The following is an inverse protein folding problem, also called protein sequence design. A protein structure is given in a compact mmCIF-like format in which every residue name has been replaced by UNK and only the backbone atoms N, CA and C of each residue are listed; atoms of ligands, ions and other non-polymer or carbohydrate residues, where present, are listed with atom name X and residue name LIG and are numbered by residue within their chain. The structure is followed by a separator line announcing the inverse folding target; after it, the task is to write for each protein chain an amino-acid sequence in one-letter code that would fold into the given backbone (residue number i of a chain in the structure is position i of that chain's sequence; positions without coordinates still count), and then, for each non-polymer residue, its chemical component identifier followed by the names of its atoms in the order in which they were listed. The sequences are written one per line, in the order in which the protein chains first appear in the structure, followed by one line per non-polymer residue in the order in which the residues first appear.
data_IF_762500352340
#
_entry.id   IF_762500352340
#
_cell.length_a   1.000
_cell.length_b   1.000
_cell.length_c   1.000
_cell.angle_alpha   90.00
_cell.angle_beta   90.00
_cell.angle_gamma   90.00
#
_symmetry.space_group_name_H-M   'P 1'
#
loop_
_entity.id
_entity.type
_entity.pdbx_description
1 polymer ?
#
# COMPACT_ATOMS: atom_id res chain seq x y z
N UNK A 1 9.73 15.46 8.27
CA UNK A 1 9.42 14.18 7.51
C UNK A 1 8.45 13.70 7.20
N UNK A 2 7.57 13.76 5.94
CA UNK A 2 6.35 12.94 6.08
C UNK A 2 6.52 11.53 5.89
N UNK A 3 6.16 10.67 6.57
CA UNK A 3 6.19 9.23 7.06
C UNK A 3 4.96 9.61 6.30
N UNK A 4 4.56 8.59 5.18
CA UNK A 4 3.52 8.25 4.57
C UNK A 4 3.34 6.55 5.27
N UNK A 5 2.51 6.70 5.97
CA UNK A 5 2.48 5.51 7.24
C UNK A 5 0.77 5.75 6.36
N UNK A 6 0.33 4.89 5.92
CA UNK A 6 -1.11 4.06 5.83
C UNK A 6 -1.39 3.26 5.07
N UNK A 7 -1.24 1.63 5.62
CA UNK A 7 -2.83 0.92 5.84
C UNK A 7 -3.31 1.32 7.15
N UNK A 8 -4.32 1.60 7.50
CA UNK A 8 -4.90 2.11 8.48
C UNK A 8 -4.74 0.90 9.36
N UNK A 9 -4.50 1.29 10.60
CA UNK A 9 -4.16 -0.36 10.92
C UNK A 9 -4.91 -1.43 11.41
N UNK A 10 -6.28 -0.54 11.66
CA UNK A 10 -8.09 -0.91 11.83
C UNK A 10 -8.34 -2.03 10.97
N UNK A 11 -7.73 -1.88 9.21
CA UNK A 11 -8.32 -2.03 8.07
C UNK A 11 -7.03 -3.32 7.18
N UNK A 12 -6.17 -2.87 8.01
CA UNK A 12 -4.96 -3.82 7.19
C UNK A 12 -4.65 -4.40 8.20
N UNK A 13 -4.99 -5.81 7.13
CA UNK A 13 -4.90 -7.35 8.26
C UNK A 13 -3.00 -8.02 7.97
N UNK A 14 -2.08 -7.10 7.68
CA UNK A 14 -0.73 -7.57 7.70
C UNK A 14 -0.94 -9.01 6.68
N UNK A 15 -1.85 -9.05 5.83
CA UNK A 15 -1.66 -10.20 4.74
C UNK A 15 -0.35 -10.28 3.84
N UNK A 16 0.49 -9.41 3.83
CA UNK A 16 1.24 -8.93 2.81
C UNK A 16 1.24 -9.21 1.20
N UNK A 17 -0.09 -9.01 0.95
CA UNK A 17 -0.07 -9.69 -0.77
C UNK A 17 0.05 -8.46 -1.29
N UNK A 18 0.03 -7.53 -0.79
CA UNK A 18 0.42 -5.81 -1.63
C UNK A 18 1.73 -6.07 -1.65
N UNK A 19 2.50 -6.53 -1.14
CA UNK A 19 4.36 -7.35 -1.25
C UNK A 19 4.51 -7.86 -2.38
N UNK A 20 3.43 -9.24 -1.70
CA UNK A 20 3.87 -10.23 -2.79
C UNK A 20 3.71 -10.14 -3.85
N UNK A 21 2.29 -9.23 -4.35
CA UNK A 21 1.83 -9.03 -6.11
C UNK A 21 2.72 -7.73 -6.46
N UNK A 22 3.23 -6.83 -5.65
CA UNK A 22 3.74 -5.77 -6.34
C UNK A 22 4.77 -6.44 -6.65
N UNK A 23 5.51 -6.51 -8.27
CA UNK A 23 6.50 -6.73 -8.91
C UNK A 23 7.29 -5.38 -9.21
N UNK A 24 7.43 -4.51 -8.59
CA UNK A 24 7.60 -2.76 -8.50
C UNK A 24 8.46 -2.36 -7.03
N UNK A 25 8.01 -3.20 -6.15
CA UNK A 25 8.51 -3.30 -5.18
C UNK A 25 8.04 -1.64 -4.52
N UNK A 26 7.02 -1.93 -4.39
CA UNK A 26 6.02 -0.61 -4.01
C UNK A 26 6.12 -0.71 -2.51
N UNK A 27 5.80 -1.40 -2.25
CA UNK A 27 5.25 -1.96 -0.84
C UNK A 27 5.86 -2.64 0.61
N UNK A 28 5.83 -2.57 1.62
CA UNK A 28 6.85 -2.95 2.72
C UNK A 28 6.17 -3.31 3.82
N UNK A 29 6.47 -4.07 5.11
CA UNK A 29 5.72 -4.56 6.19
C UNK A 29 6.71 -3.45 7.34
N UNK A 30 6.05 -2.97 8.18
CA UNK A 30 6.53 -2.47 8.96
C UNK A 30 5.87 -2.18 10.39
N UNK A 31 6.14 -1.96 11.76
CA UNK A 31 5.41 -2.25 13.02
C UNK A 31 5.21 -0.52 12.83
N UNK A 32 4.19 0.04 13.33
CA UNK A 32 3.52 1.18 13.03
C UNK A 32 2.97 1.36 14.45
N UNK A 33 3.51 2.01 15.70
CA UNK A 33 2.72 1.92 16.78
C UNK A 33 2.34 0.19 17.48
N UNK A 34 3.25 -0.57 17.46
CA UNK A 34 3.02 -1.94 17.63
C UNK A 34 1.72 -2.64 17.06
N UNK A 35 1.71 -2.01 15.09
CA UNK A 35 0.74 -2.49 15.11
C UNK A 35 1.49 -2.70 13.53
N UNK A 36 1.71 -4.28 12.89
CA UNK A 36 2.31 -4.60 12.03
C UNK A 36 1.06 -4.36 10.69
N UNK A 37 1.95 -3.17 9.90
CA UNK A 37 0.86 -2.64 8.54
C UNK A 37 1.69 -2.73 7.45
N UNK A 38 0.95 -2.66 6.01
CA UNK A 38 2.00 -2.30 4.85
C UNK A 38 2.00 -0.95 4.83
N UNK A 39 3.04 -0.32 4.14
CA UNK A 39 3.16 0.66 3.87
C UNK A 39 3.69 0.93 2.69
N UNK A 40 3.36 2.14 2.09
CA UNK A 40 4.03 2.26 0.70
C UNK A 40 5.40 2.97 0.95
N UNK A 41 6.58 2.56 0.44
CA UNK A 41 7.49 2.90 0.78
C UNK A 41 8.34 3.41 -0.50
N UNK A 42 8.17 2.61 -1.98
CA UNK A 42 8.61 3.26 -2.99
C UNK A 42 7.19 3.76 -3.91
N UNK A 43 6.30 5.03 -3.80
CA UNK A 43 5.30 5.47 -4.62
C UNK A 43 6.06 5.22 -6.17
N UNK A 44 7.26 6.36 -6.45
CA UNK A 44 7.77 6.13 -7.27
C UNK A 44 8.12 5.29 -8.37
N UNK A 45 7.89 3.85 -7.94
CA UNK A 45 7.85 3.06 -8.83
C UNK A 45 6.56 2.08 -9.03
N UNK A 46 5.29 2.55 -8.51
CA UNK A 46 4.22 2.67 -9.02
C UNK A 46 3.78 2.43 -10.81
N UNK A 47 3.60 2.15 -11.02
CA UNK A 47 3.09 2.03 -12.65
C UNK A 47 1.35 1.41 -12.88
N UNK A 48 0.77 1.94 -11.68
CA UNK A 48 -0.37 2.08 -11.90
C UNK A 48 -1.01 0.64 -12.48
N UNK A 49 -0.38 -0.57 -12.04
CA UNK A 49 -1.02 -1.99 -12.80
C UNK A 49 -2.58 -2.46 -12.07
N UNK A 50 -2.86 -2.18 -10.46
CA UNK A 50 -3.98 -2.71 -10.14
C UNK A 50 -3.50 -3.81 -9.37
N UNK A 51 -2.78 -4.54 -9.64
CA UNK A 51 -2.69 -5.96 -8.91
C UNK A 51 -2.83 -5.82 -7.41
N UNK A 52 -2.31 -4.92 -6.66
CA UNK A 52 -2.21 -4.95 -5.04
C UNK A 52 -3.81 -4.28 -4.77
N UNK A 53 -4.58 -3.61 -5.65
CA UNK A 53 -5.95 -3.58 -5.45
C UNK A 53 -6.84 -4.56 -5.48
N UNK A 54 -6.13 -5.40 -6.95
CA UNK A 54 -7.06 -6.66 -7.01
C UNK A 54 -6.74 -7.74 -6.10
N UNK A 55 -6.09 -8.28 -5.29
CA UNK A 55 -5.61 -8.96 -4.32
C UNK A 55 -5.61 -8.97 -2.97
N UNK A 56 -6.08 -7.41 -2.53
CA UNK A 56 -6.63 -6.59 -1.31
C UNK A 56 -7.91 -6.43 -0.80
N UNK A 57 -8.55 -7.96 0.38
CA UNK A 57 -9.92 -7.58 0.84
C UNK A 57 -10.40 -5.96 1.52
N UNK A 58 -9.32 -5.17 1.62
CA UNK A 58 -9.49 -3.85 2.29
C UNK A 58 -8.77 -3.00 0.74
N UNK A 59 -9.46 -2.81 -0.30
CA UNK A 59 -8.87 -2.50 -1.63
C UNK A 59 -9.01 -0.95 -1.64
N UNK A 60 -10.16 -0.68 -0.99
CA UNK A 60 -10.55 0.72 -1.13
C UNK A 60 -10.34 1.43 -0.55
N UNK A 61 -9.46 1.48 0.95
CA UNK A 61 -8.69 1.70 1.62
C UNK A 61 -7.03 2.36 1.04
N UNK A 62 -6.45 0.93 0.63
CA UNK A 62 -5.07 0.82 -0.43
C UNK A 62 -5.15 2.03 -1.31
N UNK A 63 -6.60 1.81 -2.54
CA UNK A 63 -6.48 2.63 -3.57
C UNK A 63 -6.49 4.25 -2.81
N UNK A 64 -7.20 4.57 -2.05
CA UNK A 64 -6.94 6.02 -1.42
C UNK A 64 -5.99 6.70 -1.55
N UNK A 65 -5.03 5.76 -0.62
CA UNK A 65 -3.39 6.45 -0.55
C UNK A 65 -2.95 6.26 -1.52
N UNK A 66 -3.02 5.23 -2.45
CA UNK A 66 -2.00 5.09 -3.74
C UNK A 66 -2.40 6.10 -4.73
N UNK A 67 -3.78 6.78 -4.40
CA UNK A 67 -3.99 8.26 -5.29
C UNK A 67 -3.66 9.60 -4.56
N UNK A 68 -3.35 9.38 -3.35
CA UNK A 68 -2.39 10.62 -2.45
C UNK A 68 -1.48 10.88 -2.97
N UNK A 69 -0.36 9.42 -3.25
CA UNK A 69 0.69 9.37 -3.34
C UNK A 69 1.65 8.93 -4.31
N UNK A 70 0.42 8.96 -5.50
CA UNK A 70 1.26 8.32 -6.94
C UNK A 70 0.30 9.16 -7.82
N UNK A 71 0.54 9.74 -8.25
CA UNK A 71 0.60 10.97 -9.10
C UNK A 71 -1.10 10.74 -10.40
N UNK A 72 -0.34 9.99 -11.00
CA UNK A 72 -1.34 9.39 -11.87
C UNK A 72 -1.96 7.73 -11.76
N UNK A 73 -1.91 7.48 -10.41
CA UNK A 73 -2.63 6.03 -10.54
C UNK A 73 -4.48 6.23 -10.82
N UNK A 74 -4.41 5.73 -12.05
CA UNK A 74 -5.46 5.38 -12.51
C UNK A 74 -6.15 4.06 -12.61
N UNK A 75 -6.41 3.41 -11.49
CA UNK A 75 -8.19 2.44 -11.52
C UNK A 75 -9.27 2.95 -11.24
#
# INVERSE_FOLDING_TARGET
MKEIILAAPQVCQACEMCVKVCKRDVFDIEDVDGEIVSVIKHPENCNSCGDCIRYCDSSQVLLKQLRLVVPDFKL
#
